data_IF_392043064455
#
_entry.id   IF_392043064455
#
_cell.length_a   1.000
_cell.length_b   1.000
_cell.length_c   1.000
_cell.angle_alpha   90.00
_cell.angle_beta   90.00
_cell.angle_gamma   90.00
#
_symmetry.space_group_name_H-M   'P 1'
#
loop_
_entity.id
_entity.type
_entity.pdbx_description
1 polymer ?
#
# COMPACT_ATOMS: atom_id res chain seq x y z
N UNK A 1 -10.92 -18.25 -19.15
CA UNK A 1 -10.27 -16.91 -18.71
C UNK A 1 -9.22 -16.96 -17.33
N UNK A 2 -8.42 -16.79 -17.34
CA UNK A 2 -7.13 -16.82 -16.48
C UNK A 2 -7.24 -15.79 -15.24
N UNK A 3 -7.98 -16.14 -14.35
CA UNK A 3 -8.00 -15.45 -13.13
C UNK A 3 -7.07 -14.61 -13.20
N UNK A 4 -6.44 -13.51 -12.39
CA UNK A 4 -5.05 -12.98 -12.50
C UNK A 4 -5.17 -13.36 -11.28
N UNK A 5 -3.88 -14.48 -10.56
CA UNK A 5 -3.41 -14.66 -9.36
C UNK A 5 -2.68 -13.33 -8.74
N UNK A 6 -4.03 -12.51 -8.19
CA UNK A 6 -4.03 -11.67 -7.40
C UNK A 6 -3.99 -11.79 -6.05
N UNK A 7 -1.98 -11.11 -5.75
CA UNK A 7 -2.13 -11.05 -4.21
C UNK A 7 -2.90 -10.64 -3.15
N UNK A 8 -3.46 -11.23 -2.39
CA UNK A 8 -4.25 -10.78 -1.54
C UNK A 8 -3.72 -10.38 -0.47
N UNK A 9 -3.60 -9.13 0.40
CA UNK A 9 -2.81 -8.78 1.70
C UNK A 9 -4.08 -8.24 2.40
N UNK A 10 -4.16 -8.79 3.60
CA UNK A 10 -4.90 -8.16 4.61
C UNK A 10 -4.48 -6.90 5.23
N UNK A 11 -5.66 -6.20 5.41
CA UNK A 11 -5.14 -4.63 5.69
C UNK A 11 -4.07 -4.25 7.02
N UNK A 12 -4.54 -5.20 7.58
CA UNK A 12 -3.71 -5.34 8.87
C UNK A 12 -2.04 -5.63 8.63
N UNK A 13 -1.73 -6.70 7.91
CA UNK A 13 -0.26 -6.85 7.33
C UNK A 13 0.02 -5.75 6.49
N UNK A 14 -0.37 -4.52 5.78
CA UNK A 14 -0.30 -3.80 4.78
C UNK A 14 -0.04 -2.48 6.68
N UNK A 15 -1.38 -2.25 6.96
CA UNK A 15 -1.04 -1.77 7.59
C UNK A 15 0.64 -1.67 9.19
N UNK A 16 0.66 -2.69 9.42
CA UNK A 16 1.76 -2.95 10.42
C UNK A 16 2.98 -2.70 9.46
N UNK A 17 3.34 -3.20 7.84
CA UNK A 17 4.61 -2.73 7.10
C UNK A 17 4.73 -1.65 7.06
N UNK A 18 3.42 -0.74 6.82
CA UNK A 18 3.35 0.84 6.80
C UNK A 18 3.61 1.53 7.66
N UNK A 19 3.60 0.89 9.05
CA UNK A 19 3.70 1.92 10.28
C UNK A 19 2.83 3.00 10.23
N UNK A 20 1.18 1.72 10.03
CA UNK A 20 0.02 2.30 10.11
C UNK A 20 -0.25 3.97 8.95
N UNK A 21 0.19 3.87 7.73
CA UNK A 21 0.45 4.48 7.05
C UNK A 21 1.54 6.17 7.56
N UNK A 22 2.02 6.08 8.23
CA UNK A 22 3.42 7.27 8.61
C UNK A 22 3.49 8.13 7.81
N UNK A 23 3.43 9.35 7.79
CA UNK A 23 4.22 10.13 7.05
C UNK A 23 5.82 9.76 7.34
N UNK A 24 6.29 9.52 7.55
CA UNK A 24 8.08 9.08 7.79
C UNK A 24 8.14 8.09 6.49
N UNK A 25 7.13 7.72 6.62
CA UNK A 25 7.15 6.17 5.30
C UNK A 25 6.65 6.53 4.06
N UNK A 26 6.16 8.34 3.75
CA UNK A 26 5.51 8.48 2.50
C UNK A 26 6.10 8.96 1.68
N UNK A 27 6.23 8.49 0.81
CA UNK A 27 7.19 8.32 -0.96
C UNK A 27 6.95 9.79 -1.27
N UNK A 28 4.89 9.69 -1.29
CA UNK A 28 5.00 10.95 -2.49
C UNK A 28 3.31 11.26 -2.84
N UNK A 29 2.42 11.84 -2.82
CA UNK A 29 1.26 11.96 -2.93
C UNK A 29 1.13 12.73 -4.24
N UNK A 30 -0.36 11.80 -5.22
CA UNK A 30 -0.97 12.49 -6.07
C UNK A 30 -2.29 12.64 -5.75
N UNK A 31 -2.88 13.47 -7.22
CA UNK A 31 -4.43 13.46 -7.26
C UNK A 31 -5.01 12.14 -6.93
N UNK A 32 -4.51 10.74 -7.17
CA UNK A 32 -4.67 9.71 -6.92
C UNK A 32 -4.84 9.13 -4.97
N UNK A 33 -3.86 9.76 -4.42
CA UNK A 33 -4.03 9.35 -3.32
C UNK A 33 -2.25 9.04 -2.70
N UNK A 34 -1.59 9.05 -1.91
CA UNK A 34 -0.38 8.65 -0.83
C UNK A 34 0.10 7.68 -1.56
N UNK A 35 1.43 7.40 -1.56
CA UNK A 35 2.10 6.28 -1.65
C UNK A 35 3.14 6.06 -0.34
N UNK A 36 2.96 4.95 0.34
CA UNK A 36 3.96 4.80 1.71
C UNK A 36 4.97 3.83 1.31
N UNK A 37 6.22 3.64 1.77
CA UNK A 37 6.90 2.38 1.69
C UNK A 37 6.54 1.79 3.18
N UNK A 38 6.70 0.21 2.71
CA UNK A 38 6.62 -0.46 3.48
C UNK A 38 7.85 -2.03 3.75
N UNK A 39 7.29 -2.54 4.96
CA UNK A 39 8.36 -3.71 4.62
C UNK A 39 7.54 -5.00 5.12
N UNK A 40 7.16 -5.77 4.47
CA UNK A 40 6.38 -7.55 5.12
C UNK A 40 7.65 -7.86 5.82
N UNK A 41 6.92 -8.95 6.58
CA UNK A 41 7.75 -9.82 7.12
C UNK A 41 8.63 -10.78 7.00
N UNK A 42 8.75 -10.44 5.89
CA UNK A 42 9.97 -11.71 4.93
C UNK A 42 10.73 -10.86 4.75
N UNK A 43 11.22 -9.05 5.21
CA UNK A 43 11.47 -8.21 4.59
C UNK A 43 11.55 -7.86 3.21
N UNK A 44 10.95 -8.12 2.57
CA UNK A 44 10.11 -7.55 1.27
C UNK A 44 10.26 -5.93 1.29
N UNK A 45 10.50 -4.88 0.58
CA UNK A 45 10.35 -3.78 0.61
C UNK A 45 8.95 -3.82 -0.40
N UNK A 46 7.91 -3.41 0.06
CA UNK A 46 6.78 -2.62 -0.91
C UNK A 46 6.14 -1.93 -1.04
N UNK A 47 5.93 -0.43 -1.77
CA UNK A 47 5.22 -0.06 -2.05
C UNK A 47 3.33 0.43 -2.04
N UNK A 48 2.75 0.96 -0.86
CA UNK A 48 1.55 1.04 -0.90
C UNK A 48 1.04 2.22 -1.26
N UNK A 49 0.22 1.98 -2.14
CA UNK A 49 -0.74 3.11 -2.47
C UNK A 49 -2.13 3.42 -2.38
N UNK A 50 -2.54 4.51 -1.37
CA UNK A 50 -3.72 4.58 -0.41
C UNK A 50 -4.70 4.95 -1.27
N UNK A 51 -5.79 4.72 -2.23
CA UNK A 51 -6.14 5.34 -2.83
C UNK A 51 -7.03 6.76 -2.63
N UNK A 52 -7.39 7.48 -3.08
CA UNK A 52 -8.22 8.66 -2.47
C UNK A 52 -9.77 8.56 -1.96
N UNK A 53 -10.52 8.77 -1.54
CA UNK A 53 -11.91 8.27 -1.45
C UNK A 53 -12.75 8.94 -3.08
N UNK A 54 -11.94 9.88 -4.03
CA UNK A 54 -12.66 10.37 -5.14
C UNK A 54 -11.81 9.75 -6.26
N UNK A 55 -10.77 8.54 -6.27
CA UNK A 55 -9.85 7.79 -7.12
C UNK A 55 -11.05 7.26 -8.19
N UNK A 56 -11.17 7.52 -9.16
CA UNK A 56 -12.16 6.33 -10.12
C UNK A 56 -11.24 5.04 -10.88
N UNK A 57 -10.66 4.65 -9.45
CA UNK A 57 -10.13 3.77 -9.80
C UNK A 57 -10.54 2.53 -8.58
#
# INVERSE_FOLDING_TARGET
MRSEDSLQFDLNMIRTATNNFSDANKLGEGGFGAVYKGELLDGQEIAVKRLSKNSGQ
#
